data_IF_305902173028
#
_entry.id   IF_305902173028
#
_cell.length_a   1.000
_cell.length_b   1.000
_cell.length_c   1.000
_cell.angle_alpha   90.00
_cell.angle_beta   90.00
_cell.angle_gamma   90.00
#
_symmetry.space_group_name_H-M   'P 1'
#
loop_
_entity.id
_entity.type
_entity.pdbx_description
1 polymer ?
#
# COMPACT_ATOMS: atom_id res chain seq x y z
N UNK A 1 30.37 -4.79 -2.12
CA UNK A 1 30.15 -5.38 -2.93
C UNK A 1 30.00 -4.73 -4.57
N UNK A 2 30.12 -5.12 -5.33
CA UNK A 2 29.44 -4.16 -6.66
C UNK A 2 27.98 -4.65 -6.66
N UNK A 3 27.18 -3.86 -7.01
CA UNK A 3 25.82 -3.82 -7.46
C UNK A 3 25.20 -5.34 -8.53
N UNK A 4 25.90 -4.92 -8.86
CA UNK A 4 25.95 -6.34 -10.26
C UNK A 4 26.47 -7.41 -9.37
N UNK A 5 27.65 -7.93 -8.76
CA UNK A 5 27.58 -8.78 -8.07
C UNK A 5 26.58 -9.75 -7.00
N UNK A 6 26.14 -8.27 -6.68
CA UNK A 6 25.19 -9.04 -6.03
C UNK A 6 24.13 -10.06 -6.22
N UNK A 7 23.58 -8.81 -7.74
CA UNK A 7 22.43 -9.05 -8.19
C UNK A 7 22.53 -10.55 -9.41
N UNK A 8 24.01 -10.70 -9.56
CA UNK A 8 23.74 -12.32 -9.89
C UNK A 8 24.23 -12.74 -8.72
N UNK A 9 24.61 -13.28 -8.10
CA UNK A 9 24.43 -13.89 -6.75
C UNK A 9 22.82 -14.37 -6.52
N UNK A 10 21.96 -13.29 -6.48
CA UNK A 10 20.53 -13.04 -5.78
C UNK A 10 19.88 -13.89 -6.67
N UNK A 11 19.95 -13.85 -8.42
CA UNK A 11 19.60 -14.92 -9.42
C UNK A 11 19.79 -16.16 -9.48
N UNK A 12 21.19 -16.39 -8.99
CA UNK A 12 21.55 -17.74 -8.70
C UNK A 12 20.80 -18.36 -7.89
N UNK A 13 21.08 -17.81 -6.66
CA UNK A 13 20.50 -18.32 -5.12
C UNK A 13 18.97 -18.85 -5.19
N UNK A 14 18.41 -17.33 -6.24
CA UNK A 14 16.20 -17.92 -6.37
C UNK A 14 16.18 -18.84 -6.92
N UNK A 15 16.96 -19.20 -8.25
CA UNK A 15 17.14 -20.55 -9.30
C UNK A 15 17.54 -21.47 -8.55
N UNK A 16 18.56 -21.75 -7.99
CA UNK A 16 18.83 -22.88 -6.86
C UNK A 16 17.51 -22.89 -5.97
N UNK A 17 17.15 -22.08 -4.98
CA UNK A 17 16.72 -22.04 -3.94
C UNK A 17 15.15 -22.90 -4.59
N UNK A 18 14.28 -22.19 -5.77
CA UNK A 18 13.60 -22.81 -6.24
C UNK A 18 13.59 -24.01 -6.77
N UNK A 19 14.23 -24.83 -7.38
CA UNK A 19 14.39 -26.32 -7.71
C UNK A 19 14.83 -27.05 -6.87
N UNK A 20 15.25 -26.53 -5.87
CA UNK A 20 15.40 -27.62 -4.34
C UNK A 20 14.34 -27.31 -3.50
N UNK A 21 13.76 -26.37 -3.56
CA UNK A 21 12.56 -26.59 -2.28
C UNK A 21 11.14 -27.30 -3.49
N UNK A 22 11.14 -27.12 -5.41
CA UNK A 22 10.17 -27.55 -5.97
C UNK A 22 10.48 -28.70 -5.59
N UNK A 23 11.95 -29.72 -5.87
CA UNK A 23 11.98 -30.84 -5.50
C UNK A 23 11.63 -31.61 -4.22
N UNK A 24 11.93 -30.85 -2.96
CA UNK A 24 11.58 -31.32 -1.94
C UNK A 24 10.08 -31.06 -1.70
N UNK A 25 9.01 -30.17 -2.16
CA UNK A 25 7.73 -30.07 -1.96
C UNK A 25 7.11 -30.99 -3.03
N UNK A 26 7.70 -31.82 -3.74
CA UNK A 26 6.99 -32.60 -4.81
C UNK A 26 7.28 -34.06 -4.15
N UNK A 27 8.23 -33.55 -3.30
CA UNK A 27 8.60 -35.60 -3.06
C UNK A 27 8.12 -35.42 -1.18
N UNK A 28 7.70 -34.56 -0.66
CA UNK A 28 6.96 -34.27 0.33
C UNK A 28 5.67 -34.73 0.23
N UNK A 29 4.84 -34.07 -0.67
CA UNK A 29 3.82 -34.32 -1.36
C UNK A 29 3.16 -35.50 -1.97
N UNK A 30 4.12 -36.23 -2.57
CA UNK A 30 4.30 -37.21 -3.41
C UNK A 30 3.44 -37.37 -4.87
N UNK A 31 4.18 -35.94 -5.03
CA UNK A 31 3.13 -35.37 -6.34
C UNK A 31 3.61 -34.90 -7.65
N UNK A 32 3.75 -35.88 -8.67
CA UNK A 32 4.54 -35.90 -9.75
C UNK A 32 3.98 -34.95 -10.51
N UNK A 33 4.32 -34.38 -11.32
CA UNK A 33 4.15 -33.43 -12.42
C UNK A 33 4.57 -33.99 -14.23
N UNK A 34 3.60 -34.49 -14.49
CA UNK A 34 3.18 -35.15 -15.68
C UNK A 34 3.31 -33.68 -16.85
N UNK A 35 3.22 -33.70 -18.02
CA UNK A 35 2.83 -32.95 -19.32
C UNK A 35 2.87 -34.24 -20.43
N UNK A 36 1.72 -34.75 -20.69
CA UNK A 36 2.04 -36.15 -21.73
C UNK A 36 2.44 -37.19 -20.57
N UNK A 37 3.52 -37.76 -21.33
CA UNK A 37 4.47 -38.76 -20.97
C UNK A 37 5.85 -38.59 -20.59
N UNK A 38 6.11 -37.33 -20.29
CA UNK A 38 7.38 -37.06 -19.42
C UNK A 38 7.21 -35.95 -18.25
N UNK A 39 7.81 -36.19 -18.01
CA UNK A 39 8.20 -35.38 -16.29
C UNK A 39 8.68 -34.44 -16.55
N UNK A 40 8.00 -33.41 -15.91
CA UNK A 40 8.67 -32.36 -16.18
C UNK A 40 9.20 -31.78 -14.99
N UNK A 41 10.44 -31.24 -15.44
CA UNK A 41 11.05 -30.59 -14.09
C UNK A 41 10.21 -29.63 -12.95
N UNK A 42 10.61 -29.43 -12.09
CA UNK A 42 10.23 -28.05 -10.89
C UNK A 42 10.14 -27.28 -11.69
N UNK A 43 11.21 -26.29 -11.93
CA UNK A 43 11.96 -24.99 -12.59
C UNK A 43 10.75 -25.06 -13.51
N UNK A 44 10.09 -25.60 -14.90
CA UNK A 44 9.46 -25.28 -15.62
C UNK A 44 8.02 -25.46 -15.04
N UNK A 45 7.56 -26.36 -14.74
CA UNK A 45 6.25 -26.33 -13.89
C UNK A 45 6.16 -24.97 -13.18
N UNK A 46 6.71 -24.69 -12.51
CA UNK A 46 6.99 -23.61 -11.16
C UNK A 46 7.01 -22.02 -11.90
N UNK A 47 7.90 -21.95 -13.10
CA UNK A 47 7.94 -20.73 -13.53
C UNK A 47 6.69 -20.16 -14.38
N UNK A 48 5.70 -20.95 -15.17
CA UNK A 48 4.43 -20.92 -15.55
C UNK A 48 3.41 -19.86 -14.13
N UNK A 49 3.64 -20.75 -13.65
CA UNK A 49 2.74 -20.60 -11.87
C UNK A 49 3.43 -19.27 -11.86
N UNK A 50 4.18 -19.06 -11.60
CA UNK A 50 5.00 -17.95 -10.76
C UNK A 50 4.43 -16.58 -11.66
N UNK A 51 4.24 -16.46 -12.89
CA UNK A 51 4.13 -15.14 -13.72
C UNK A 51 2.31 -15.10 -12.70
N UNK A 52 1.31 -16.40 -13.21
CA UNK A 52 0.34 -16.34 -12.79
C UNK A 52 -0.37 -15.97 -11.28
N UNK A 53 0.81 -16.16 -10.31
CA UNK A 53 0.74 -16.23 -9.25
C UNK A 53 1.05 -14.25 -8.87
N UNK A 54 1.97 -13.60 -9.93
CA UNK A 54 2.49 -12.13 -9.12
C UNK A 54 1.19 -11.41 -10.09
N UNK A 55 0.62 -11.85 -11.12
CA UNK A 55 -1.17 -11.22 -11.70
C UNK A 55 -1.37 -11.20 -10.29
N UNK A 56 -2.32 -12.41 -9.67
CA UNK A 56 -3.04 -12.48 -8.44
C UNK A 56 -2.50 -11.35 -7.58
N UNK A 57 -1.21 -11.43 -7.15
CA UNK A 57 -0.49 -10.77 -6.12
C UNK A 57 -0.86 -9.43 -6.56
N UNK A 58 -0.49 -8.47 -7.26
CA UNK A 58 -0.93 -7.06 -8.05
C UNK A 58 -2.41 -7.19 -7.96
N UNK A 59 -3.12 -7.67 -8.36
CA UNK A 59 -4.46 -7.86 -8.08
C UNK A 59 -4.84 -7.44 -6.69
N UNK A 60 -4.38 -8.58 -5.85
CA UNK A 60 -5.06 -8.39 -4.54
C UNK A 60 -4.45 -7.55 -3.49
N UNK A 61 -3.33 -6.57 -4.29
CA UNK A 61 -2.56 -5.59 -3.49
C UNK A 61 -3.57 -4.41 -3.69
N UNK A 62 -3.75 -4.44 -5.29
CA UNK A 62 -5.07 -3.38 -5.63
C UNK A 62 -6.41 -3.14 -5.03
N UNK A 63 -6.79 -4.60 -4.86
CA UNK A 63 -8.10 -4.50 -3.89
C UNK A 63 -7.52 -3.80 -2.46
N UNK A 64 -6.76 -4.60 -1.96
CA UNK A 64 -6.45 -4.24 -0.51
C UNK A 64 -6.17 -2.77 -0.18
N UNK A 65 -5.05 -1.98 -1.71
CA UNK A 65 -5.28 -0.74 -1.59
C UNK A 65 -6.19 -0.17 -1.40
N UNK A 66 -7.12 -0.24 -2.35
CA UNK A 66 -8.32 0.50 -2.50
C UNK A 66 -9.29 0.26 -1.04
N UNK A 67 -9.27 -0.82 -0.65
CA UNK A 67 -10.48 -1.46 0.92
C UNK A 67 -9.83 -0.21 1.62
N UNK A 68 -8.60 -0.16 1.94
CA UNK A 68 -8.04 0.34 3.22
C UNK A 68 -8.07 1.92 2.56
N UNK A 69 -7.48 2.66 1.55
CA UNK A 69 -7.81 4.06 0.83
C UNK A 69 -9.29 4.12 1.18
N UNK A 70 -10.33 3.99 0.64
CA UNK A 70 -11.67 4.61 0.96
C UNK A 70 -11.42 3.95 2.57
N UNK A 71 -11.28 3.67 3.51
CA UNK A 71 -11.74 3.67 5.09
C UNK A 71 -11.17 4.96 5.44
N UNK A 72 -9.91 5.22 4.95
CA UNK A 72 -8.74 6.34 5.49
C UNK A 72 -9.46 7.64 4.94
N UNK A 73 -10.22 7.68 3.60
CA UNK A 73 -10.58 8.94 2.75
C UNK A 73 -12.39 8.84 4.11
N UNK A 74 -12.65 7.89 4.26
CA UNK A 74 -14.07 8.40 4.76
C UNK A 74 -13.94 8.95 5.99
N UNK A 75 -12.82 8.46 6.98
CA UNK A 75 -12.19 9.00 8.11
C UNK A 75 -11.77 10.01 8.05
N UNK A 76 -11.47 10.50 7.12
CA UNK A 76 -10.82 11.86 7.03
C UNK A 76 -12.09 13.18 6.09
N UNK A 77 -13.29 12.20 5.83
CA UNK A 77 -14.11 12.83 5.42
C UNK A 77 -15.03 14.03 6.54
N UNK A 78 -15.33 12.49 7.55
CA UNK A 78 -15.87 12.88 8.93
C UNK A 78 -15.22 14.29 9.78
N UNK A 79 -13.78 13.64 9.93
CA UNK A 79 -13.02 14.77 10.65
C UNK A 79 -13.03 15.79 10.07
N UNK A 80 -12.77 15.78 8.26
CA UNK A 80 -12.67 17.69 7.67
C UNK A 80 -14.13 17.99 7.95
N UNK A 81 -15.12 17.06 7.52
CA UNK A 81 -16.57 17.75 8.10
C UNK A 81 -16.60 18.28 9.66
N UNK A 82 -16.46 18.02 10.67
CA UNK A 82 -16.18 18.26 11.91
C UNK A 82 -15.59 19.35 12.03
N UNK A 83 -14.43 19.40 11.33
CA UNK A 83 -13.65 20.70 11.37
C UNK A 83 -13.75 21.97 10.73
N UNK A 84 -15.06 21.37 9.34
CA UNK A 84 -15.52 22.95 8.82
C UNK A 84 -16.88 23.19 9.75
N UNK A 85 -17.41 22.52 10.54
CA UNK A 85 -18.73 22.75 11.02
C UNK A 85 -17.84 23.72 12.32
N UNK A 86 -17.04 23.23 13.18
CA UNK A 86 -16.36 23.76 14.21
C UNK A 86 -15.83 25.27 14.01
N UNK A 87 -15.30 25.43 12.43
CA UNK A 87 -15.29 26.94 11.87
C UNK A 87 -15.76 27.95 11.61
N UNK A 88 -16.93 27.09 11.11
CA UNK A 88 -18.37 27.87 10.56
C UNK A 88 -19.14 28.55 11.59
N UNK A 89 -19.14 27.93 12.91
CA UNK A 89 -19.84 28.14 14.26
C UNK A 89 -18.92 29.06 14.72
N UNK A 90 -16.81 28.96 14.84
CA UNK A 90 -17.01 29.57 15.54
C UNK A 90 -16.43 31.13 15.09
N UNK A 91 -16.76 31.07 14.09
CA UNK A 91 -15.76 32.46 12.51
C UNK A 91 -16.98 33.81 13.07
N UNK A 92 -18.33 33.35 13.60
CA UNK A 92 -19.26 34.35 14.15
C UNK A 92 -18.75 35.01 14.87
N UNK A 93 -18.11 34.58 16.27
CA UNK A 93 -18.32 35.28 17.45
C UNK A 93 -16.77 35.89 17.16
N UNK A 94 -16.11 35.52 16.72
CA UNK A 94 -14.25 35.94 16.37
C UNK A 94 -14.79 36.97 15.70
N UNK A 95 -15.53 37.22 14.71
CA UNK A 95 -15.83 38.37 13.46
C UNK A 95 -16.70 39.40 15.00
N UNK A 96 -17.59 39.10 15.77
CA UNK A 96 -18.48 39.78 16.95
C UNK A 96 -17.25 40.27 17.47
N UNK A 97 -16.41 39.50 18.68
CA UNK A 97 -15.53 39.79 19.15
C UNK A 97 -14.42 41.17 18.65
N UNK A 98 -14.25 40.77 17.32
CA UNK A 98 -13.47 41.80 16.78
C UNK A 98 -13.85 43.20 16.62
N UNK A 99 -15.36 43.53 16.07
CA UNK A 99 -16.07 44.67 16.21
C UNK A 99 -16.18 44.60 16.96
N UNK A 100 -16.45 44.47 17.97
CA UNK A 100 -16.68 44.94 19.19
C UNK A 100 -15.21 45.76 19.88
N UNK A 101 -14.26 45.29 19.72
CA UNK A 101 -12.58 45.41 19.95
C UNK A 101 -12.41 47.13 19.05
N UNK A 102 -12.99 46.95 17.77
CA UNK A 102 -12.75 47.95 17.44
C UNK A 102 -13.24 48.91 17.24
N UNK A 103 -14.75 48.60 17.83
CA UNK A 103 -15.75 50.25 18.13
C UNK A 103 -15.41 50.35 19.61
N UNK A 104 -14.33 49.56 20.38
CA UNK A 104 -14.34 50.17 21.60
C UNK A 104 -13.05 50.07 22.07
N UNK A 105 -12.22 50.37 20.51
CA UNK A 105 -10.36 50.76 20.80
C UNK A 105 -10.68 52.36 20.56
N UNK A 106 -10.67 53.11 21.77
CA UNK A 106 -10.69 54.57 21.49
C UNK A 106 -9.65 55.01 21.03
N UNK A 107 -9.81 55.93 19.69
CA UNK A 107 -8.88 56.64 18.91
C UNK A 107 -8.04 57.59 19.67
N UNK A 108 -7.07 57.12 20.43
CA UNK A 108 -6.35 58.13 20.99
C UNK A 108 -5.64 59.17 20.10
N UNK A 109 -6.33 60.67 20.32
CA UNK A 109 -6.16 61.59 19.71
C UNK A 109 -4.73 61.63 19.51
N UNK A 110 -3.86 61.33 19.03
CA UNK A 110 -2.15 62.34 18.95
C UNK A 110 -2.94 63.53 18.67
N UNK A 111 -2.75 64.37 19.98
CA UNK A 111 -2.87 65.98 20.03
C UNK A 111 -1.56 66.02 20.43
#
# INVERSE_FOLDING_TARGET
MSFFKSFMLAIFATLFLTYVLGISFIEMFNVDLYVGEELIEPIKAISISAIIMVILVILAFTIVMSVFGSLIFIGLMIFGALAMVMIGVFWPVIFIAFVIWLLARDKKQIA
#
